data_IF_069280849426
#
_entry.id   IF_069280849426
#
_cell.length_a   1.000
_cell.length_b   1.000
_cell.length_c   1.000
_cell.angle_alpha   90.00
_cell.angle_beta   90.00
_cell.angle_gamma   90.00
#
_symmetry.space_group_name_H-M   'P 1'
#
loop_
_entity.id
_entity.type
_entity.pdbx_description
1 polymer ?
#
# COMPACT_ATOMS: atom_id res chain seq x y z
N UNK A 1 -33.77 -10.69 -19.68
CA UNK A 1 -31.74 -9.98 -19.75
C UNK A 1 -31.42 -10.03 -18.30
N UNK A 2 -30.44 -10.81 -18.03
CA UNK A 2 -30.14 -10.85 -16.81
C UNK A 2 -29.36 -9.69 -16.78
N UNK A 3 -29.77 -9.10 -15.52
CA UNK A 3 -29.44 -7.83 -14.78
C UNK A 3 -27.59 -8.19 -14.41
N UNK A 4 -27.26 -7.33 -15.13
CA UNK A 4 -25.54 -6.86 -14.68
C UNK A 4 -25.24 -6.59 -13.32
N UNK A 5 -24.63 -7.34 -12.79
CA UNK A 5 -23.80 -6.54 -11.53
C UNK A 5 -23.57 -6.04 -10.75
N UNK A 6 -23.96 -6.39 -9.32
CA UNK A 6 -23.92 -6.32 -8.18
C UNK A 6 -22.74 -5.85 -8.42
N UNK A 7 -22.25 -4.66 -7.95
CA UNK A 7 -20.55 -3.96 -7.76
C UNK A 7 -20.05 -5.12 -6.43
N UNK A 8 -18.91 -5.41 -7.11
CA UNK A 8 -18.21 -6.19 -5.55
C UNK A 8 -17.94 -5.55 -4.43
N UNK A 9 -18.93 -6.15 -3.44
CA UNK A 9 -18.89 -5.86 -2.12
C UNK A 9 -17.67 -5.80 -1.23
N UNK A 10 -17.23 -4.77 -1.34
CA UNK A 10 -15.25 -4.66 -0.90
C UNK A 10 -15.67 -4.17 0.29
N UNK A 11 -15.27 -4.77 1.13
CA UNK A 11 -15.29 -5.05 2.79
C UNK A 11 -13.72 -4.29 3.21
N UNK A 12 -13.87 -3.69 4.24
CA UNK A 12 -12.39 -3.61 4.84
C UNK A 12 -11.42 -4.68 5.57
N UNK A 13 -12.38 -5.77 5.84
CA UNK A 13 -11.45 -6.77 6.16
C UNK A 13 -10.83 -7.25 5.38
N UNK A 14 -11.55 -7.56 3.83
CA UNK A 14 -10.70 -8.49 2.57
C UNK A 14 -9.39 -7.68 2.70
N UNK A 15 -9.56 -6.12 2.13
CA UNK A 15 -8.60 -4.74 1.54
C UNK A 15 -7.57 -5.26 2.99
N UNK A 16 -7.66 -5.24 4.18
CA UNK A 16 -6.80 -5.51 4.78
C UNK A 16 -5.89 -6.83 5.29
N UNK A 17 -6.63 -8.07 4.73
CA UNK A 17 -6.01 -9.05 4.39
C UNK A 17 -5.40 -9.44 2.78
N UNK A 18 -5.46 -7.81 2.08
CA UNK A 18 -5.20 -8.23 0.92
C UNK A 18 -3.72 -7.19 0.91
N UNK A 19 -3.71 -6.10 1.60
CA UNK A 19 -2.57 -5.42 1.88
C UNK A 19 -1.70 -6.23 2.47
N UNK A 20 -1.83 -7.04 3.77
CA UNK A 20 -1.04 -8.02 4.23
C UNK A 20 -0.58 -8.96 3.27
N UNK A 21 -1.45 -8.83 2.49
CA UNK A 21 -0.17 -9.80 1.13
C UNK A 21 0.60 -9.20 0.60
N UNK A 22 0.09 -8.50 -0.22
CA UNK A 22 1.44 -7.49 -0.87
C UNK A 22 2.60 -7.00 0.06
N UNK A 23 2.02 -6.04 1.76
CA UNK A 23 3.56 -6.28 2.46
C UNK A 23 4.33 -7.24 2.30
N UNK A 24 3.48 -8.52 3.12
CA UNK A 24 4.41 -9.91 3.28
C UNK A 24 5.15 -10.19 1.76
N UNK A 25 4.49 -10.21 0.65
CA UNK A 25 6.00 -9.92 -0.70
C UNK A 25 6.21 -9.41 -0.82
N UNK A 26 6.74 -8.04 -0.56
CA UNK A 26 7.76 -6.91 -0.37
C UNK A 26 8.61 -7.20 0.51
N UNK A 27 8.53 -7.77 1.54
CA UNK A 27 9.31 -8.65 2.65
C UNK A 27 10.28 -9.51 1.67
N UNK A 28 9.10 -10.54 1.49
CA UNK A 28 10.25 -11.72 0.66
C UNK A 28 10.51 -11.34 -0.36
N UNK A 29 10.55 -10.32 -1.12
CA UNK A 29 10.97 -9.73 -2.58
C UNK A 29 12.53 -9.09 -2.14
N UNK A 30 12.22 -8.18 -1.02
CA UNK A 30 13.67 -7.89 -0.25
C UNK A 30 14.70 -8.33 0.03
N UNK A 31 14.40 -9.96 1.06
CA UNK A 31 15.05 -10.95 1.34
C UNK A 31 15.45 -11.90 0.41
N UNK A 32 14.62 -11.77 -0.82
CA UNK A 32 14.47 -12.63 -1.39
C UNK A 32 16.57 -12.39 -2.65
N UNK A 33 16.32 -13.03 -4.08
CA UNK A 33 17.73 -12.73 -5.17
C UNK A 33 17.37 -11.45 -5.19
N UNK A 34 18.45 -10.82 -5.24
CA UNK A 34 18.84 -9.68 -5.46
C UNK A 34 18.18 -9.53 -6.92
N UNK A 35 17.30 -8.26 -7.13
CA UNK A 35 16.60 -8.02 -8.33
C UNK A 35 17.47 -7.22 -9.05
N UNK A 36 17.56 -7.14 -10.69
CA UNK A 36 18.09 -6.24 -11.10
C UNK A 36 18.02 -4.47 -10.95
N UNK A 37 16.88 -4.68 -9.94
CA UNK A 37 15.93 -3.00 -9.74
C UNK A 37 15.25 -3.52 -8.38
N UNK A 38 14.89 -2.22 -7.49
CA UNK A 38 14.11 -2.18 -6.37
C UNK A 38 12.33 -2.14 -6.58
N UNK A 39 11.93 -1.21 -7.72
CA UNK A 39 11.01 -1.26 -7.96
C UNK A 39 9.42 -1.99 -7.62
N UNK A 40 9.82 -3.29 -7.86
CA UNK A 40 8.71 -4.23 -7.47
C UNK A 40 8.49 -4.15 -6.01
N UNK A 41 9.28 -3.86 -5.00
CA UNK A 41 9.37 -3.58 -4.00
C UNK A 41 8.63 -2.44 -3.26
N UNK A 42 8.90 -1.47 -4.16
CA UNK A 42 8.24 -0.34 -3.70
C UNK A 42 6.99 -0.48 -4.44
N UNK A 43 6.47 -1.35 -5.52
CA UNK A 43 5.14 -1.43 -5.83
C UNK A 43 4.23 -2.22 -4.74
N UNK A 44 4.73 -3.18 -4.16
CA UNK A 44 4.17 -4.37 -3.15
C UNK A 44 3.75 -3.05 -1.77
N UNK A 45 4.91 -2.39 -1.37
CA UNK A 45 4.46 -1.41 -0.32
C UNK A 45 3.85 -0.60 -0.80
N UNK A 46 3.69 -0.03 -1.98
CA UNK A 46 2.20 1.04 -2.52
C UNK A 46 0.85 0.28 -2.14
N UNK A 47 1.34 -0.56 -2.60
CA UNK A 47 -0.14 -1.32 -2.86
C UNK A 47 -0.64 -1.70 -1.23
N UNK A 48 0.36 -2.51 -0.57
CA UNK A 48 0.07 -2.68 0.83
C UNK A 48 -0.67 -1.06 1.59
N UNK A 49 0.34 -0.22 1.09
CA UNK A 49 -0.52 1.25 1.80
C UNK A 49 -2.06 1.68 1.36
N UNK A 50 -2.49 1.61 0.17
CA UNK A 50 -3.47 1.88 -0.25
C UNK A 50 -3.96 0.93 0.05
N UNK A 51 -3.84 -0.11 0.16
CA UNK A 51 -5.37 -0.92 0.40
C UNK A 51 -5.45 -0.99 2.10
N UNK A 52 -4.36 -0.87 2.71
CA UNK A 52 -4.46 -0.61 4.23
C UNK A 52 -5.45 0.87 4.54
N UNK A 53 -5.38 1.81 3.35
CA UNK A 53 -5.89 3.14 4.10
C UNK A 53 -6.93 3.31 3.21
N UNK A 54 -7.37 2.36 2.35
CA UNK A 54 -8.89 1.70 1.73
C UNK A 54 -9.72 1.37 2.38
N UNK A 55 -9.21 0.26 3.56
CA UNK A 55 -9.62 -0.03 4.17
C UNK A 55 -10.46 0.76 5.72
N UNK A 56 -9.78 1.57 6.05
CA UNK A 56 -10.15 2.55 7.03
C UNK A 56 -10.96 3.30 6.53
N UNK A 57 -10.90 4.02 5.20
CA UNK A 57 -12.34 4.87 4.64
C UNK A 57 -13.81 4.08 4.51
N UNK A 58 -13.54 2.37 3.92
CA UNK A 58 -14.59 1.67 4.03
C UNK A 58 -15.22 1.18 5.61
N UNK A 59 -14.39 1.26 6.56
CA UNK A 59 -14.69 0.89 7.53
C UNK A 59 -15.29 2.85 8.29
N UNK A 60 -14.93 3.82 7.59
CA UNK A 60 -15.68 4.85 8.36
C UNK A 60 -17.07 5.56 7.22
N UNK A 61 -17.13 4.44 6.41
CA UNK A 61 -18.67 4.20 5.93
C UNK A 61 -18.18 4.75 4.10
N UNK A 62 -16.83 5.46 3.91
CA UNK A 62 -16.97 5.03 2.06
C UNK A 62 -17.64 4.17 1.49
N UNK A 63 -18.16 4.45 0.31
CA UNK A 63 -18.49 4.11 -0.73
C UNK A 63 -17.30 3.33 -1.87
N UNK A 64 -17.72 2.79 -2.54
CA UNK A 64 -16.94 1.77 -3.80
C UNK A 64 -15.93 3.10 -4.39
N UNK A 65 -17.28 4.04 -4.77
CA UNK A 65 -17.66 5.29 -5.49
C UNK A 65 -16.68 6.52 -4.87
N UNK A 66 -16.73 6.67 -3.58
CA UNK A 66 -15.67 7.20 -3.17
C UNK A 66 -14.37 6.89 -3.24
N UNK A 67 -13.79 5.28 -2.81
CA UNK A 67 -12.60 4.67 -3.04
C UNK A 67 -12.06 5.40 -4.30
N UNK A 68 -12.99 4.87 -5.32
CA UNK A 68 -12.63 5.57 -7.16
C UNK A 68 -12.26 7.06 -7.14
N UNK A 69 -12.75 7.80 -6.32
CA UNK A 69 -12.19 9.28 -6.08
C UNK A 69 -10.75 9.58 -6.05
N UNK A 70 -10.17 8.52 -5.17
CA UNK A 70 -8.64 8.90 -4.71
C UNK A 70 -7.96 8.21 -5.40
N UNK A 71 -8.22 7.08 -6.37
CA UNK A 71 -7.11 6.71 -6.90
C UNK A 71 -6.37 5.54 -6.42
N UNK A 72 -4.69 5.74 -7.00
CA UNK A 72 -3.71 5.09 -6.22
C UNK A 72 -2.95 6.77 -5.35
N UNK A 73 -3.56 7.68 -5.36
CA UNK A 73 -2.64 8.86 -4.78
C UNK A 73 -2.75 8.76 -2.95
N UNK A 74 -1.31 7.91 -2.53
CA UNK A 74 -1.33 7.73 -0.84
C UNK A 74 -1.62 9.19 -0.18
N UNK A 75 -0.85 10.42 -0.72
CA UNK A 75 -1.24 11.68 0.14
C UNK A 75 -2.22 11.86 0.15
N UNK A 76 -3.55 11.84 -0.81
CA UNK A 76 -5.00 11.88 -0.72
C UNK A 76 -5.49 11.09 0.28
N UNK A 77 -5.05 9.70 0.62
CA UNK A 77 -5.85 8.83 1.34
C UNK A 77 -5.45 8.84 2.62
N UNK A 78 -3.86 9.23 2.75
CA UNK A 78 -3.49 9.33 4.04
C UNK A 78 -4.36 10.57 4.79
N UNK A 79 -4.73 11.71 4.44
CA UNK A 79 -5.26 12.77 4.59
C UNK A 79 -6.78 12.84 4.59
N UNK A 80 -7.61 11.90 3.92
CA UNK A 80 -8.65 11.42 4.01
C UNK A 80 -8.86 10.29 5.04
N UNK A 81 -8.09 9.77 5.38
CA UNK A 81 -8.18 8.41 6.52
C UNK A 81 -8.89 8.62 8.19
N UNK A 82 -8.39 10.04 8.29
CA UNK A 82 -8.46 10.55 9.64
C UNK A 82 -7.76 10.01 10.80
N UNK A 83 -6.74 9.43 10.65
CA UNK A 83 -5.69 8.60 11.55
C UNK A 83 -4.54 10.07 11.71
N UNK A 84 -4.13 10.29 12.76
CA UNK A 84 -2.73 10.55 12.92
C UNK A 84 -1.55 10.23 11.92
N UNK A 85 -0.76 10.94 11.53
CA UNK A 85 -0.16 10.56 10.23
C UNK A 85 1.39 11.68 10.45
N UNK A 86 1.35 12.78 11.49
CA UNK A 86 2.31 13.30 11.86
C UNK A 86 3.47 12.71 11.95
N UNK A 87 3.67 11.53 12.25
CA UNK A 87 4.81 10.73 13.21
C UNK A 87 5.71 10.16 11.58
N UNK A 88 5.46 10.34 9.89
CA UNK A 88 5.56 9.58 9.09
C UNK A 88 6.66 10.85 8.30
N UNK A 89 7.73 10.13 7.79
CA UNK A 89 8.62 10.87 7.15
C UNK A 89 7.75 11.07 5.48
N UNK A 90 7.05 12.31 5.28
CA UNK A 90 6.93 12.95 4.54
C UNK A 90 8.00 12.58 3.03
N UNK A 91 8.86 12.49 3.16
CA UNK A 91 10.26 11.95 1.91
C UNK A 91 9.77 10.96 1.49
N UNK A 92 9.65 10.10 2.48
CA UNK A 92 9.35 8.72 2.47
C UNK A 92 8.17 8.57 1.67
N UNK A 93 7.21 9.09 1.48
CA UNK A 93 5.93 9.09 0.51
C UNK A 93 5.49 9.59 -1.12
N UNK A 94 6.76 10.60 -1.44
CA UNK A 94 7.26 10.61 -2.77
C UNK A 94 7.69 9.88 -3.24
N UNK A 95 8.52 8.99 -2.79
CA UNK A 95 9.45 7.62 -3.03
C UNK A 95 7.78 7.03 -3.86
N UNK A 96 6.88 6.50 -3.46
CA UNK A 96 5.81 5.30 -3.38
C UNK A 96 5.18 5.86 -5.18
N UNK A 97 4.91 7.22 -5.00
CA UNK A 97 4.54 8.19 -6.44
C UNK A 97 5.66 7.80 -7.45
N UNK A 98 7.21 7.91 -7.23
CA UNK A 98 8.16 7.76 -7.91
C UNK A 98 8.29 5.92 -8.33
N UNK A 99 8.35 5.41 -7.46
CA UNK A 99 8.39 3.64 -7.82
C UNK A 99 6.76 3.40 -8.65
N UNK A 100 5.83 3.99 -8.75
CA UNK A 100 4.86 3.72 -9.41
C UNK A 100 5.23 4.28 -11.27
N UNK A 101 5.76 5.57 -11.21
CA UNK A 101 6.44 6.01 -12.21
C UNK A 101 7.28 5.02 -12.66
N UNK A 102 7.80 4.92 -11.97
CA UNK A 102 9.24 3.88 -12.37
C UNK A 102 8.85 2.58 -12.68
N UNK A 103 7.93 1.67 -12.51
CA UNK A 103 7.14 1.01 -12.74
C UNK A 103 6.74 0.72 -14.03
N UNK A 104 5.89 1.56 -14.11
CA UNK A 104 4.91 2.31 -15.86
C UNK A 104 6.05 2.71 -16.48
N UNK A 105 7.34 3.11 -16.40
CA UNK A 105 7.95 3.40 -17.17
C UNK A 105 9.39 2.92 -17.81
N UNK A 106 9.96 1.79 -16.53
CA UNK A 106 10.94 1.17 -16.87
C UNK A 106 10.65 -0.26 -18.35
N UNK A 107 9.30 0.21 -18.31
CA UNK A 107 9.03 -0.85 -19.89
C UNK A 107 9.53 0.12 -21.14
N UNK A 108 9.60 1.48 -20.92
CA UNK A 108 9.47 2.49 -21.89
C UNK A 108 11.06 2.73 -22.34
N UNK A 109 12.44 3.27 -21.16
CA UNK A 109 13.34 3.78 -21.69
C UNK A 109 14.58 3.32 -20.52
N UNK A 110 15.61 2.65 -20.80
CA UNK A 110 16.76 1.86 -19.86
C UNK A 110 17.50 2.91 -19.11
N UNK A 111 17.59 4.31 -19.31
CA UNK A 111 19.19 4.99 -18.65
C UNK A 111 18.85 5.75 -17.50
N UNK A 112 17.78 5.57 -16.96
CA UNK A 112 17.61 6.31 -15.38
C UNK A 112 17.12 5.63 -14.01
N UNK A 113 18.19 5.10 -13.09
CA UNK A 113 17.83 3.54 -12.35
C UNK A 113 17.63 5.53 -11.32
N UNK A 114 16.09 5.95 -10.73
CA UNK A 114 15.84 6.50 -9.92
C UNK A 114 16.34 6.10 -8.31
N UNK A 115 17.20 6.37 -7.82
CA UNK A 115 17.23 6.00 -6.59
C UNK A 115 16.37 5.17 -5.83
N UNK A 116 16.32 4.22 -5.49
CA UNK A 116 15.08 3.25 -4.39
C UNK A 116 16.19 3.74 -3.23
N UNK A 117 16.00 4.52 -2.67
CA UNK A 117 16.11 4.72 -1.51
C UNK A 117 16.57 3.63 -0.60
N UNK A 118 17.10 3.69 0.84
CA UNK A 118 16.89 2.52 1.79
C UNK A 118 15.59 1.58 1.60
N UNK A 119 15.85 0.74 0.85
CA UNK A 119 14.11 -0.18 0.72
C UNK A 119 13.57 -0.33 2.43
N UNK A 120 14.80 -1.09 3.04
CA UNK A 120 14.30 -1.23 4.27
C UNK A 120 13.39 0.25 5.13
N UNK A 121 13.89 1.54 5.19
CA UNK A 121 13.18 2.83 5.05
C UNK A 121 12.07 2.42 4.92
N UNK A 122 11.49 2.48 3.27
CA UNK A 122 10.14 2.25 2.32
C UNK A 122 9.50 1.25 3.53
N UNK A 123 10.11 0.08 3.38
CA UNK A 123 9.18 -0.90 4.72
C UNK A 123 8.83 -0.99 5.54
N UNK A 124 9.38 -0.17 6.05
CA UNK A 124 8.96 0.54 7.90
C UNK A 124 7.80 1.05 7.88
N UNK A 125 8.33 2.56 6.43
CA UNK A 125 6.54 3.34 6.75
C UNK A 125 5.41 2.51 6.34
N UNK A 126 5.81 1.38 5.49
CA UNK A 126 4.79 0.82 4.87
C UNK A 126 4.00 -0.58 6.06
N UNK A 127 4.87 -0.70 6.93
CA UNK A 127 4.28 -1.48 8.13
C UNK A 127 3.93 -0.57 9.64
N UNK A 128 4.47 0.39 9.47
CA UNK A 128 4.11 1.85 10.24
C UNK A 128 1.94 2.07 10.08
N UNK A 129 2.38 2.03 8.44
CA UNK A 129 1.04 2.89 8.03
C UNK A 129 0.00 1.54 8.30
N UNK A 130 0.08 -0.24 7.63
CA UNK A 130 -0.65 -1.58 7.84
C UNK A 130 -0.83 -1.45 9.03
N UNK A 131 -0.06 -1.32 10.42
CA UNK A 131 -0.45 -1.66 11.52
C UNK A 131 -1.23 -0.84 12.77
N UNK A 132 -1.21 0.91 11.94
CA UNK A 132 -1.96 1.49 12.61
C UNK A 132 -3.45 1.60 11.60
N UNK A 133 -4.03 1.17 10.45
CA UNK A 133 -4.94 0.66 9.79
C UNK A 133 -5.43 -0.29 10.74
N UNK A 134 -4.88 -1.42 10.71
CA UNK A 134 -5.14 -2.94 10.83
C UNK A 134 -5.75 -2.58 12.51
N UNK A 135 -5.27 -1.51 13.48
CA UNK A 135 -5.78 -1.24 14.98
C UNK A 135 -7.08 -0.23 14.83
N UNK A 136 -7.24 0.17 13.46
CA UNK A 136 -8.23 1.04 13.17
C UNK A 136 -9.67 0.07 13.25
N UNK A 137 -9.06 -0.61 12.12
CA UNK A 137 -10.66 -1.64 11.55
C UNK A 137 -10.60 -3.09 12.37
N UNK A 138 -9.08 -3.26 12.75
CA UNK A 138 -9.56 -4.58 13.51
C UNK A 138 -8.60 -4.75 14.90
N UNK A 139 -9.47 -4.04 15.84
CA UNK A 139 -8.69 -3.92 17.25
C UNK A 139 -7.98 -5.18 17.87
N UNK A 140 -7.44 -5.24 18.16
CA UNK A 140 -6.53 -6.30 19.21
C UNK A 140 -6.12 -7.59 17.91
N UNK A 141 -5.79 -7.09 16.69
CA UNK A 141 -5.71 -8.14 15.83
C UNK A 141 -3.84 -8.01 16.14
N UNK A 142 -3.52 -8.99 16.20
CA UNK A 142 -2.17 -9.45 15.88
C UNK A 142 -1.56 -9.96 14.45
N UNK A 143 -1.39 -9.56 13.55
CA UNK A 143 -0.71 -9.83 12.24
C UNK A 143 0.36 -9.24 11.54
N UNK A 144 1.10 -9.97 11.19
CA UNK A 144 2.58 -9.41 10.66
C UNK A 144 3.13 -9.27 9.28
N UNK A 145 3.56 -8.53 8.81
CA UNK A 145 3.99 -7.99 7.36
C UNK A 145 5.45 -9.09 7.68
N UNK A 146 5.89 -9.09 8.15
CA UNK A 146 6.83 -10.25 8.25
C UNK A 146 6.73 -11.81 8.62
N UNK A 147 7.20 -12.75 7.86
CA UNK A 147 6.99 -14.16 8.55
C UNK A 147 8.07 -14.32 9.45
N UNK A 148 7.25 -14.76 10.30
CA UNK A 148 7.95 -15.76 11.29
C UNK A 148 8.95 -16.67 10.35
N UNK A 149 10.51 -16.90 10.93
CA UNK A 149 11.57 -18.03 10.59
C UNK A 149 10.86 -19.28 10.84
#
# INVERSE_FOLDING_TARGET
MPERSEAPNYNSRGFIAAAESYGTAAFVVLNGPRLPHRAPIGMLAAHCMELSLKAVLLWNGATDKDLRKYGHNLRRLLEASGLDWSDLDEDSLDFYDDAAKEHAFRYIDMDQYFLLGDGERSLLMCEQIFHRCLQRVLPGAQRSLRRKA
#
